data_IF_626441855224
#
_entry.id   IF_626441855224
#
_cell.length_a   1.000
_cell.length_b   1.000
_cell.length_c   1.000
_cell.angle_alpha   90.00
_cell.angle_beta   90.00
_cell.angle_gamma   90.00
#
_symmetry.space_group_name_H-M   'P 1'
#
loop_
_entity.id
_entity.type
_entity.pdbx_description
1 polymer ?
#
# COMPACT_ATOMS: atom_id res chain seq x y z
N UNK A 1 14.26 41.72 -5.63
CA UNK A 1 13.55 41.99 -4.31
C UNK A 1 13.57 40.74 -3.49
N UNK A 2 14.52 40.18 -2.64
CA UNK A 2 14.71 38.77 -1.79
C UNK A 2 13.97 38.98 -0.95
N UNK A 3 12.89 37.81 -0.79
CA UNK A 3 12.29 37.89 0.19
C UNK A 3 13.01 36.63 1.70
N UNK A 4 13.42 37.13 2.53
CA UNK A 4 14.38 36.62 4.29
C UNK A 4 13.72 35.23 4.72
N UNK A 5 14.68 34.48 4.71
CA UNK A 5 14.48 33.44 5.30
C UNK A 5 14.85 34.13 7.24
N UNK A 6 13.91 33.76 8.76
CA UNK A 6 14.94 34.00 9.85
C UNK A 6 15.00 32.74 10.04
N UNK A 7 16.73 32.82 10.32
CA UNK A 7 17.59 31.79 11.18
C UNK A 7 16.73 32.06 13.05
N UNK A 8 16.60 30.74 12.96
CA UNK A 8 16.78 29.92 14.70
C UNK A 8 17.96 29.89 15.17
N UNK A 9 18.87 30.67 15.79
CA UNK A 9 19.38 30.73 17.05
C UNK A 9 18.72 30.47 18.61
N UNK A 10 19.31 29.48 19.33
CA UNK A 10 18.22 29.30 20.57
C UNK A 10 19.30 30.50 21.74
N UNK A 11 18.23 30.66 22.26
CA UNK A 11 18.32 32.35 23.68
C UNK A 11 18.18 31.81 24.86
N UNK A 12 19.20 31.50 25.71
CA UNK A 12 19.42 31.50 26.91
C UNK A 12 18.25 32.19 28.23
N UNK A 13 17.96 31.20 28.99
CA UNK A 13 17.08 31.19 30.54
C UNK A 13 17.52 32.47 31.30
N UNK A 14 16.21 33.13 31.85
CA UNK A 14 17.08 33.03 33.42
C UNK A 14 15.56 32.66 34.08
N UNK A 15 15.65 32.27 35.21
CA UNK A 15 14.61 31.88 36.15
C UNK A 15 13.81 32.98 36.63
N UNK A 16 12.56 32.20 37.72
CA UNK A 16 11.68 32.63 38.72
C UNK A 16 11.79 31.57 39.56
N UNK A 17 12.34 31.85 40.72
CA UNK A 17 12.15 31.03 42.11
C UNK A 17 10.93 30.80 42.45
N UNK A 18 10.91 30.37 43.84
CA UNK A 18 10.04 30.92 44.96
C UNK A 18 9.14 29.24 45.26
N UNK A 19 8.89 29.04 46.45
CA UNK A 19 9.78 28.89 48.12
C UNK A 19 9.41 27.79 48.81
N UNK A 20 10.29 27.45 49.72
CA UNK A 20 10.21 26.56 51.01
C UNK A 20 10.56 25.10 51.26
N UNK A 21 11.74 25.04 51.76
CA UNK A 21 12.38 25.40 52.81
C UNK A 21 12.15 23.89 53.72
N UNK A 22 12.96 22.90 53.76
CA UNK A 22 14.08 22.92 54.82
C UNK A 22 13.99 22.87 56.22
N UNK A 23 14.09 22.23 56.92
CA UNK A 23 15.10 21.20 58.13
C UNK A 23 14.72 19.89 58.73
N UNK A 24 15.68 19.45 58.73
CA UNK A 24 16.07 18.04 59.60
C UNK A 24 17.74 18.12 59.83
N UNK A 25 18.22 18.83 60.42
CA UNK A 25 19.85 18.63 61.11
C UNK A 25 19.76 17.57 62.52
N UNK A 26 19.88 16.42 62.29
CA UNK A 26 20.28 15.77 63.71
C UNK A 26 21.62 15.08 63.82
N UNK A 27 22.51 15.39 64.86
CA UNK A 27 23.75 15.15 64.78
C UNK A 27 24.17 13.78 64.95
N UNK A 28 25.25 13.39 64.38
CA UNK A 28 26.09 12.58 64.69
C UNK A 28 26.39 12.53 66.23
N UNK A 29 26.14 11.62 66.86
CA UNK A 29 26.34 11.41 68.34
C UNK A 29 27.51 9.90 68.26
N UNK A 30 28.77 10.01 68.90
CA UNK A 30 29.44 9.18 68.87
C UNK A 30 29.53 7.90 70.46
N UNK A 31 29.88 6.91 70.67
CA UNK A 31 29.21 6.18 72.10
C UNK A 31 30.17 6.51 72.87
N UNK A 32 29.74 6.89 73.95
CA UNK A 32 30.13 7.48 75.34
C UNK A 32 29.84 6.28 76.16
N UNK A 33 31.64 5.51 77.04
CA UNK A 33 31.17 4.61 77.55
C UNK A 33 30.62 4.32 78.72
N UNK A 34 29.81 3.59 79.32
CA UNK A 34 29.72 3.75 80.49
C UNK A 34 29.53 2.37 81.86
N UNK A 35 30.24 2.70 82.54
CA UNK A 35 29.99 2.19 84.02
C UNK A 35 30.28 2.83 84.87
N UNK A 36 30.65 3.15 86.71
CA UNK A 36 29.42 2.33 87.16
C UNK A 36 28.72 1.85 88.12
N UNK A 37 27.72 1.80 88.74
CA UNK A 37 26.94 0.92 90.06
C UNK A 37 26.27 2.32 90.77
N UNK A 38 25.26 2.13 91.37
CA UNK A 38 24.95 0.95 92.11
C UNK A 38 23.19 0.89 92.71
N UNK A 39 22.33 0.03 93.10
CA UNK A 39 21.17 0.37 93.09
C UNK A 39 21.07 -0.08 94.84
N UNK A 40 19.99 -0.14 95.61
CA UNK A 40 18.35 0.83 95.69
C UNK A 40 18.01 0.98 97.76
N UNK A 41 16.87 0.94 98.04
CA UNK A 41 15.77 0.28 97.89
C UNK A 41 14.84 1.27 97.42
N UNK A 42 13.60 -0.08 97.47
CA UNK A 42 12.05 0.17 97.18
C UNK A 42 11.34 1.11 98.41
N UNK A 43 9.92 1.72 98.56
CA UNK A 43 8.70 1.36 99.03
C UNK A 43 7.50 2.02 98.09
N UNK A 44 6.64 0.77 98.25
CA UNK A 44 5.49 0.22 98.52
C UNK A 44 4.18 1.53 98.33
N UNK A 45 3.71 1.96 97.11
CA UNK A 45 2.26 2.48 97.82
C UNK A 45 1.34 1.70 96.60
N UNK A 46 0.51 1.52 97.33
CA UNK A 46 -0.93 0.15 96.58
C UNK A 46 -2.03 0.92 95.91
N UNK A 47 -1.90 0.18 94.64
CA UNK A 47 -2.73 0.41 93.16
C UNK A 47 -3.77 -0.12 93.59
N UNK A 48 -5.28 0.38 93.53
CA UNK A 48 -6.87 -0.02 93.13
C UNK A 48 -6.74 0.37 91.44
N UNK A 49 -7.87 -0.38 91.23
CA UNK A 49 -7.58 -0.35 89.24
C UNK A 49 -7.89 0.33 88.52
N UNK A 50 -7.60 0.80 87.28
CA UNK A 50 -7.35 1.74 86.43
C UNK A 50 -8.25 1.19 85.31
N UNK A 51 -9.71 0.99 85.30
CA UNK A 51 -10.12 -0.20 84.35
C UNK A 51 -10.41 0.59 83.02
N UNK A 52 -10.77 2.10 83.32
CA UNK A 52 -11.34 2.63 82.23
C UNK A 52 -10.18 3.21 81.62
N UNK A 53 -8.80 3.37 81.07
CA UNK A 53 -7.97 3.83 80.48
C UNK A 53 -7.04 2.39 79.92
N UNK A 54 -7.36 1.65 80.74
CA UNK A 54 -7.36 -0.07 79.90
C UNK A 54 -7.61 -0.29 79.03
N UNK A 55 -8.98 -0.33 78.99
CA UNK A 55 -10.34 -0.58 78.30
C UNK A 55 -10.15 0.66 76.56
N UNK A 56 -9.76 1.56 77.21
CA UNK A 56 -9.56 2.96 75.33
C UNK A 56 -8.71 2.17 75.37
N UNK A 57 -7.53 2.23 75.87
CA UNK A 57 -5.96 1.61 75.19
C UNK A 57 -5.96 0.54 74.36
N UNK A 58 -6.96 -0.39 74.61
CA UNK A 58 -7.74 -1.80 74.10
C UNK A 58 -8.18 -1.71 72.57
N UNK A 59 -8.90 -1.01 72.88
CA UNK A 59 -9.65 -0.24 71.58
C UNK A 59 -8.98 0.62 70.66
N UNK A 60 -8.02 1.29 71.04
CA UNK A 60 -7.03 2.33 70.16
C UNK A 60 -6.35 1.09 69.74
N UNK A 61 -5.77 0.06 70.07
CA UNK A 61 -4.95 -0.95 69.86
C UNK A 61 -5.99 -1.67 68.64
N UNK A 62 -6.84 -1.99 69.13
CA UNK A 62 -7.75 -2.84 67.65
C UNK A 62 -8.42 -2.03 66.58
N UNK A 63 -8.57 -0.74 66.66
CA UNK A 63 -8.41 0.30 65.25
C UNK A 63 -6.86 0.53 64.72
N UNK A 64 -6.02 0.15 65.44
CA UNK A 64 -4.73 0.07 64.63
C UNK A 64 -4.63 -1.00 64.52
N UNK A 65 -4.56 -2.24 64.38
CA UNK A 65 -4.91 -3.37 64.20
C UNK A 65 -5.65 -3.35 63.10
N UNK A 66 -6.99 -2.93 63.23
CA UNK A 66 -7.81 -2.58 61.72
C UNK A 66 -7.67 -2.38 60.69
N UNK A 67 -6.31 -0.75 60.94
CA UNK A 67 -5.93 -0.42 59.39
C UNK A 67 -4.77 -0.22 59.00
N UNK A 68 -3.99 -1.07 60.04
CA UNK A 68 -2.75 -2.10 59.22
C UNK A 68 -3.52 -3.51 58.41
N UNK A 69 -4.21 -4.05 58.73
CA UNK A 69 -5.02 -5.06 57.92
C UNK A 69 -5.24 -4.64 56.54
N UNK A 70 -6.28 -2.87 56.63
CA UNK A 70 -6.51 -2.38 55.68
C UNK A 70 -5.23 -2.26 54.97
N UNK A 71 -3.90 -1.26 55.28
CA UNK A 71 -2.64 -0.56 54.78
C UNK A 71 -2.10 -1.81 53.76
N UNK A 72 -2.51 -3.02 54.36
CA UNK A 72 -1.84 -4.53 53.78
C UNK A 72 -2.75 -4.87 52.72
N UNK A 73 -3.60 -4.91 53.05
CA UNK A 73 -4.71 -5.34 51.50
C UNK A 73 -4.87 -4.12 50.63
N UNK A 74 -4.47 -2.70 51.01
CA UNK A 74 -4.18 -1.67 49.98
C UNK A 74 -2.73 -1.95 48.72
N UNK A 75 -1.48 -1.77 50.01
CA UNK A 75 -0.35 -2.64 49.07
C UNK A 75 -0.56 -3.89 48.17
N UNK A 76 -1.26 -4.65 48.49
CA UNK A 76 -1.45 -5.84 47.73
C UNK A 76 -2.22 -5.07 46.76
N UNK A 77 -3.50 -4.52 46.51
CA UNK A 77 -4.28 -3.85 45.06
C UNK A 77 -3.70 -2.92 44.68
N UNK A 78 -2.23 -1.93 45.27
CA UNK A 78 -1.59 -1.18 44.29
C UNK A 78 -0.51 -2.07 43.51
N UNK A 79 0.42 -3.18 44.26
CA UNK A 79 1.21 -4.17 43.46
C UNK A 79 -0.11 -4.82 41.94
N UNK A 80 -0.82 -4.92 42.41
CA UNK A 80 -1.74 -6.29 41.66
C UNK A 80 -2.17 -4.56 40.27
N UNK A 81 -2.60 -3.37 40.80
CA UNK A 81 -2.68 -2.80 39.71
C UNK A 81 -0.92 -2.42 39.19
N UNK A 82 -0.43 -2.16 39.70
CA UNK A 82 1.05 -1.54 39.14
C UNK A 82 1.49 -2.87 38.10
N UNK A 83 1.09 -4.06 38.51
CA UNK A 83 1.66 -5.33 37.43
C UNK A 83 0.67 -5.35 36.50
N UNK A 84 -0.69 -5.20 36.56
CA UNK A 84 -1.77 -4.96 35.43
C UNK A 84 -1.30 -3.58 34.04
N UNK A 85 -0.60 -2.36 34.91
CA UNK A 85 -0.48 -1.35 34.15
C UNK A 85 0.66 -1.81 33.29
N UNK A 86 1.93 -2.38 33.89
CA UNK A 86 2.92 -2.63 33.05
C UNK A 86 2.45 -3.83 31.70
N UNK A 87 1.41 -4.26 32.15
CA UNK A 87 1.42 -5.68 31.31
C UNK A 87 0.15 -4.84 30.18
N UNK A 88 -0.30 -3.65 30.56
CA UNK A 88 -0.91 -2.56 29.34
C UNK A 88 -0.09 -1.72 28.90
N UNK A 89 1.31 -1.76 29.36
CA UNK A 89 1.91 -0.73 28.51
C UNK A 89 2.72 -1.55 27.24
N UNK A 90 3.15 -2.83 27.85
CA UNK A 90 3.38 -3.77 26.78
C UNK A 90 2.36 -4.40 25.46
N UNK A 91 1.23 -4.16 25.71
CA UNK A 91 0.36 -4.43 24.68
C UNK A 91 0.39 -3.25 24.24
N UNK A 92 0.24 -1.69 24.59
CA UNK A 92 0.06 -1.19 23.58
C UNK A 92 1.24 -0.54 23.00
N UNK A 93 2.48 -1.06 23.35
CA UNK A 93 3.68 -1.34 22.69
C UNK A 93 4.27 -1.36 21.47
N UNK A 94 3.23 -2.97 21.86
CA UNK A 94 3.27 -3.90 21.03
C UNK A 94 2.13 -3.90 19.74
N UNK A 95 1.21 -2.73 20.00
CA UNK A 95 -0.03 -2.63 18.76
C UNK A 95 0.53 -0.89 18.34
N UNK A 96 1.88 0.03 18.94
CA UNK A 96 2.13 1.07 18.51
C UNK A 96 3.06 0.16 17.20
N UNK A 97 4.16 -1.19 17.51
CA UNK A 97 5.00 -1.56 16.70
C UNK A 97 3.69 -2.10 15.17
N UNK A 98 2.84 -2.80 15.50
CA UNK A 98 1.85 -3.59 14.62
C UNK A 98 1.29 -2.15 13.84
N UNK A 99 0.80 -1.54 13.87
CA UNK A 99 0.40 -0.17 13.69
C UNK A 99 0.76 0.37 12.47
N UNK A 100 2.22 1.19 13.40
CA UNK A 100 3.65 1.47 11.96
C UNK A 100 3.81 0.45 11.07
N UNK A 101 4.20 -1.17 11.46
CA UNK A 101 4.17 -1.76 9.92
C UNK A 101 2.74 -1.76 8.93
N UNK A 102 1.61 -1.82 9.41
CA UNK A 102 0.31 -1.73 8.83
C UNK A 102 0.85 -0.18 8.02
N UNK A 103 1.06 0.96 8.32
CA UNK A 103 0.85 2.15 8.00
C UNK A 103 2.05 2.28 6.56
N UNK A 104 3.30 1.61 7.25
CA UNK A 104 4.27 1.05 5.65
C UNK A 104 3.41 0.03 4.88
N UNK A 105 3.04 -0.98 5.36
CA UNK A 105 2.85 -1.92 4.42
C UNK A 105 1.67 -1.28 3.22
N UNK A 106 0.36 -0.52 3.66
CA UNK A 106 -0.07 0.18 3.44
C UNK A 106 0.32 1.47 2.17
N UNK A 107 1.51 2.18 2.73
CA UNK A 107 2.21 3.10 1.95
C UNK A 107 2.85 2.68 0.89
N UNK A 108 3.02 0.83 0.62
CA UNK A 108 3.91 0.15 0.03
C UNK A 108 2.81 -0.22 -0.82
N UNK A 109 1.86 -0.43 -0.74
CA UNK A 109 0.34 -1.13 -1.54
C UNK A 109 -0.05 0.61 -2.40
N UNK A 110 -0.19 1.63 -1.97
CA UNK A 110 -0.44 2.62 -2.50
C UNK A 110 0.15 2.82 -3.80
N UNK A 111 1.67 2.97 -3.37
CA UNK A 111 2.52 3.47 -4.59
C UNK A 111 2.64 2.35 -5.56
N UNK A 112 2.10 1.01 -5.31
CA UNK A 112 2.52 -0.34 -6.04
C UNK A 112 0.76 -0.01 -6.95
N UNK A 113 -0.37 0.32 -6.81
CA UNK A 113 -1.46 0.32 -7.31
C UNK A 113 -0.95 1.86 -8.03
N UNK A 114 -0.51 3.00 -7.79
CA UNK A 114 -0.54 3.77 -8.45
C UNK A 114 0.39 3.51 -9.48
N UNK A 115 1.11 2.73 -9.64
CA UNK A 115 2.26 2.87 -10.35
C UNK A 115 1.71 1.00 -11.65
N UNK A 116 0.96 0.41 -10.66
CA UNK A 116 -0.14 0.18 -12.09
C UNK A 116 -0.77 0.65 -12.53
N UNK A 117 -1.79 1.40 -12.26
CA UNK A 117 -2.56 2.45 -12.84
C UNK A 117 -1.68 3.18 -14.31
N UNK A 118 -0.84 3.39 -13.74
CA UNK A 118 -0.24 5.01 -14.44
C UNK A 118 0.30 3.22 -15.94
N UNK A 119 0.80 2.22 -15.67
CA UNK A 119 1.30 1.27 -16.63
C UNK A 119 0.04 0.53 -17.34
N UNK A 120 -1.46 0.56 -17.11
CA UNK A 120 -2.45 0.12 -17.63
C UNK A 120 -2.84 1.00 -18.53
N UNK A 121 -2.53 2.56 -18.10
CA UNK A 121 -3.11 3.46 -19.42
C UNK A 121 -1.73 3.47 -20.34
N UNK A 122 -0.21 3.27 -20.10
CA UNK A 122 0.53 3.15 -21.26
C UNK A 122 -0.04 2.15 -21.91
N UNK A 123 -0.47 1.07 -21.99
CA UNK A 123 -0.58 -0.35 -22.28
C UNK A 123 -1.44 -0.21 -23.01
N UNK A 124 -2.66 0.49 -22.20
CA UNK A 124 -3.86 1.11 -23.71
C UNK A 124 -3.72 1.95 -24.79
N UNK A 125 -2.96 2.71 -24.21
CA UNK A 125 -2.00 3.94 -25.28
C UNK A 125 -1.25 2.94 -26.66
N UNK A 126 -0.10 2.55 -25.94
CA UNK A 126 0.37 1.37 -26.54
C UNK A 126 -0.32 0.17 -27.68
N UNK A 127 -1.23 -0.17 -26.58
CA UNK A 127 -1.82 -1.01 -27.68
C UNK A 127 -2.83 -1.07 -28.67
N UNK A 128 -3.78 1.16 -28.59
CA UNK A 128 -4.69 1.97 -29.58
C UNK A 128 -3.15 2.42 -30.92
N UNK A 129 -2.20 2.76 -30.44
CA UNK A 129 -0.96 2.86 -31.30
C UNK A 129 -0.11 1.78 -31.95
N UNK A 130 -0.34 0.76 -31.31
CA UNK A 130 -0.28 -0.62 -32.81
C UNK A 130 -1.22 -1.11 -33.53
N UNK A 131 -2.66 -0.84 -32.81
CA UNK A 131 -3.77 -1.31 -33.82
C UNK A 131 -3.63 -0.15 -35.23
N UNK A 132 -3.56 1.62 -34.55
CA UNK A 132 -3.70 2.01 -35.60
C UNK A 132 -2.43 2.57 -36.70
N UNK A 133 -1.17 1.31 -36.29
CA UNK A 133 0.15 1.44 -37.40
C UNK A 133 -0.35 0.17 -37.73
N UNK A 134 -0.76 -0.65 -37.48
CA UNK A 134 -0.97 -1.81 -38.11
C UNK A 134 -2.16 -1.70 -38.98
N UNK A 135 -3.14 -0.87 -38.89
CA UNK A 135 -4.63 -0.49 -40.01
C UNK A 135 -3.84 0.57 -41.27
N UNK A 136 -3.12 1.78 -40.60
CA UNK A 136 -1.92 2.21 -41.89
C UNK A 136 -1.28 1.78 -42.48
N UNK A 137 -0.71 0.71 -42.14
CA UNK A 137 -0.03 -0.22 -43.02
C UNK A 137 -0.44 -1.27 -43.93
N UNK A 138 -1.48 -1.86 -43.18
CA UNK A 138 -2.77 -2.55 -43.92
C UNK A 138 -3.77 -1.76 -45.13
N UNK A 139 -3.98 -0.57 -45.20
CA UNK A 139 -4.54 -0.04 -45.19
C UNK A 139 -4.94 0.23 -47.00
N UNK A 140 -3.75 -0.05 -47.99
CA UNK A 140 -4.30 -0.09 -48.88
C UNK A 140 -4.06 -1.99 -49.38
N UNK A 141 -4.06 -2.72 -48.52
CA UNK A 141 -4.13 -4.46 -48.52
C UNK A 141 -5.81 -4.59 -49.39
N UNK A 142 -5.79 -5.50 -50.30
CA UNK A 142 -7.49 -6.21 -50.01
C UNK A 142 -6.66 -7.57 -49.77
N UNK A 143 -7.92 -8.10 -49.46
CA UNK A 143 -7.80 -9.89 -49.32
C UNK A 143 -8.96 -10.73 -50.13
N UNK A 144 -8.59 -11.19 -51.03
CA UNK A 144 -9.51 -12.16 -51.92
C UNK A 144 -9.30 -13.57 -51.86
N UNK A 145 -10.93 -14.07 -51.81
CA UNK A 145 -10.59 -15.42 -51.72
C UNK A 145 -11.58 -15.96 -53.03
N UNK A 146 -11.31 -17.67 -52.97
CA UNK A 146 -12.34 -17.82 -53.18
C UNK A 146 -12.06 -18.26 -55.26
N UNK A 147 -10.47 -17.92 -55.21
CA UNK A 147 -9.91 -17.87 -56.92
C UNK A 147 -9.43 -19.24 -57.26
N UNK A 148 -9.46 -20.22 -57.87
CA UNK A 148 -8.82 -21.41 -57.62
C UNK A 148 -7.17 -20.92 -58.16
N UNK A 149 -6.64 -22.36 -57.63
CA UNK A 149 -5.17 -22.04 -57.90
C UNK A 149 -4.48 -22.13 -59.20
N UNK A 150 -3.30 -21.53 -59.54
CA UNK A 150 -3.19 -21.50 -60.83
C UNK A 150 -4.01 -21.07 -62.00
N UNK A 151 -4.60 -20.35 -61.50
CA UNK A 151 -5.77 -19.46 -62.25
C UNK A 151 -5.17 -18.08 -62.85
N UNK A 152 -4.20 -17.66 -62.19
CA UNK A 152 -3.26 -16.42 -62.37
C UNK A 152 -2.25 -16.25 -63.36
N UNK A 153 -1.69 -17.74 -63.86
CA UNK A 153 -0.88 -17.75 -64.41
C UNK A 153 0.33 -17.46 -63.84
N UNK A 154 1.53 -16.91 -64.87
CA UNK A 154 2.77 -16.23 -64.26
C UNK A 154 2.86 -14.56 -63.39
N UNK A 155 2.00 -13.95 -63.72
CA UNK A 155 2.08 -12.99 -63.02
C UNK A 155 0.51 -12.59 -62.47
N UNK A 156 0.51 -12.20 -61.23
CA UNK A 156 -0.84 -12.12 -60.25
C UNK A 156 -1.51 -10.92 -60.27
N UNK A 157 -0.53 -9.72 -60.73
CA UNK A 157 -0.75 -8.23 -60.66
C UNK A 157 -1.43 -8.07 -62.09
N UNK A 158 -0.93 -8.45 -63.57
CA UNK A 158 -1.52 -8.31 -64.42
C UNK A 158 -3.15 -9.43 -64.61
N UNK A 159 -2.96 -10.81 -64.21
CA UNK A 159 -4.27 -11.47 -63.88
C UNK A 159 -5.46 -10.33 -63.00
N UNK A 160 -5.09 -9.76 -62.05
CA UNK A 160 -5.64 -8.82 -61.19
C UNK A 160 -6.49 -7.77 -61.60
N UNK A 161 -5.52 -7.07 -62.32
CA UNK A 161 -5.55 -5.62 -63.29
C UNK A 161 -7.03 -6.03 -64.19
N UNK A 162 -7.18 -7.25 -65.04
CA UNK A 162 -7.59 -7.57 -66.20
C UNK A 162 -9.21 -8.14 -65.50
N UNK A 163 -8.57 -8.90 -64.32
CA UNK A 163 -10.27 -9.57 -63.67
C UNK A 163 -11.52 -9.50 -62.56
N UNK A 164 -10.51 -8.25 -61.54
CA UNK A 164 -11.04 -7.76 -60.65
C UNK A 164 -12.19 -7.06 -60.87
N UNK A 165 -11.67 -5.84 -61.82
CA UNK A 165 -12.91 -4.78 -62.48
C UNK A 165 -14.29 -5.63 -62.99
N UNK A 166 -13.83 -6.20 -63.68
CA UNK A 166 -15.27 -7.29 -64.03
C UNK A 166 -16.14 -8.20 -62.81
N UNK A 167 -15.17 -8.84 -61.74
CA UNK A 167 -15.48 -9.62 -61.20
C UNK A 167 -16.51 -8.50 -59.92
N UNK A 168 -16.58 -6.89 -60.03
CA UNK A 168 -17.19 -6.22 -59.12
C UNK A 168 -17.64 -5.16 -59.89
N UNK A 169 -17.77 -5.82 -61.27
CA UNK A 169 -18.48 -4.93 -62.36
C UNK A 169 -18.25 -3.24 -61.99
N UNK A 170 -17.10 -2.78 -62.32
CA UNK A 170 -16.65 -1.49 -61.51
C UNK A 170 -15.21 -1.26 -62.56
N UNK A 171 -15.41 -0.50 -63.51
CA UNK A 171 -14.39 0.77 -64.46
C UNK A 171 -13.60 1.45 -63.56
N UNK A 172 -12.15 1.20 -63.96
CA UNK A 172 -11.22 1.90 -63.36
C UNK A 172 -10.31 3.14 -64.37
N UNK A 173 -10.48 4.36 -63.96
CA UNK A 173 -9.75 5.31 -64.65
C UNK A 173 -9.22 5.86 -63.79
N UNK A 174 -7.65 5.70 -63.38
CA UNK A 174 -6.51 5.24 -64.44
C UNK A 174 -6.67 3.32 -63.79
N UNK A 175 -6.52 2.79 -64.26
CA UNK A 175 -5.96 0.80 -64.41
C UNK A 175 -5.90 0.96 -63.28
N UNK A 176 -6.57 -0.19 -62.55
CA UNK A 176 -5.52 -0.39 -61.33
C UNK A 176 -4.08 -1.01 -61.45
N UNK A 177 -3.50 -0.78 -60.49
CA UNK A 177 -2.02 -0.95 -60.31
C UNK A 177 -1.64 -1.06 -58.81
N UNK A 178 -0.94 -2.45 -58.64
CA UNK A 178 -0.01 -3.48 -57.65
C UNK A 178 0.99 -2.70 -57.17
N UNK A 179 1.22 -2.78 -55.95
CA UNK A 179 2.60 -2.60 -55.66
C UNK A 179 3.22 -4.41 -55.41
N UNK A 180 2.29 -4.61 -54.91
CA UNK A 180 2.52 -6.44 -54.94
C UNK A 180 1.21 -7.58 -54.50
N UNK A 181 1.40 -8.44 -55.30
CA UNK A 181 0.17 -8.92 -54.73
C UNK A 181 0.71 -10.78 -55.10
N UNK A 182 0.32 -11.24 -54.22
CA UNK A 182 1.20 -12.83 -53.74
C UNK A 182 -0.31 -13.81 -52.32
N UNK A 183 -0.21 -14.96 -52.79
CA UNK A 183 -1.52 -15.95 -51.92
C UNK A 183 -0.31 -15.81 -50.90
N UNK A 184 -1.60 -16.09 -49.86
CA UNK A 184 -0.83 -16.25 -48.08
C UNK A 184 -0.88 -17.70 -47.82
N UNK A 185 0.17 -18.75 -47.04
CA UNK A 185 0.19 -19.44 -46.63
C UNK A 185 0.95 -20.74 -47.37
N UNK A 186 0.98 -21.68 -46.93
CA UNK A 186 2.04 -23.13 -47.36
C UNK A 186 0.86 -23.42 -48.40
N UNK A 187 1.82 -23.86 -49.49
CA UNK A 187 1.55 -24.55 -50.86
C UNK A 187 0.62 -25.80 -50.39
N UNK A 188 -0.21 -25.66 -50.99
CA UNK A 188 -1.12 -27.12 -50.34
C UNK A 188 -0.97 -28.20 -51.75
N UNK A 189 -0.92 -29.61 -51.23
CA UNK A 189 -0.92 -30.48 -52.29
C UNK A 189 -2.13 -31.37 -53.02
N UNK A 190 -3.12 -30.61 -52.40
CA UNK A 190 -4.30 -31.25 -52.35
C UNK A 190 -5.56 -30.45 -53.20
N UNK A 191 -5.48 -30.86 -54.59
CA UNK A 191 -6.83 -29.68 -55.57
C UNK A 191 -8.11 -29.75 -54.42
N UNK A 192 -8.19 -30.98 -53.48
CA UNK A 192 -9.71 -30.94 -52.75
C UNK A 192 -9.69 -29.47 -51.75
N UNK A 193 -8.44 -28.93 -51.64
CA UNK A 193 -9.22 -27.80 -50.28
C UNK A 193 -9.02 -26.38 -50.93
N UNK A 194 -9.71 -26.13 -49.66
CA UNK A 194 -10.21 -24.49 -50.11
C UNK A 194 -8.93 -23.89 -51.08
N UNK A 195 -9.16 -22.76 -51.84
CA UNK A 195 -8.21 -21.95 -52.21
C UNK A 195 -7.24 -20.94 -51.11
N UNK A 196 -5.61 -20.77 -51.42
CA UNK A 196 -5.44 -19.77 -50.81
C UNK A 196 -5.94 -18.54 -50.61
N UNK A 197 -6.00 -17.35 -49.68
CA UNK A 197 -6.21 -16.12 -49.77
C UNK A 197 -5.28 -15.16 -50.57
N UNK A 198 -5.89 -14.83 -51.10
CA UNK A 198 -4.36 -13.32 -52.12
C UNK A 198 -4.64 -12.06 -51.46
N UNK A 199 -3.46 -11.31 -51.07
CA UNK A 199 -3.32 -10.48 -50.41
C UNK A 199 -2.60 -9.65 -51.41
N UNK A 200 -3.48 -8.37 -51.76
CA UNK A 200 -2.66 -7.54 -52.99
C UNK A 200 -3.01 -5.87 -52.57
N UNK A 201 -1.57 -5.45 -52.88
CA UNK A 201 -1.30 -3.89 -52.26
C UNK A 201 -1.94 -3.36 -53.37
N UNK A 202 -2.77 -2.22 -53.38
CA UNK A 202 -2.53 -0.83 -54.65
C UNK A 202 -1.53 -0.23 -54.21
N UNK A 203 -1.53 0.13 -55.26
CA UNK A 203 -0.74 1.71 -55.29
C UNK A 203 -1.83 3.22 -55.17
N UNK A 204 -2.76 2.87 -55.26
CA UNK A 204 -3.90 3.69 -54.98
C UNK A 204 -4.63 3.58 -54.18
N UNK A 205 -4.83 4.52 -52.57
CA UNK A 205 -5.56 4.34 -51.84
C UNK A 205 -7.43 4.20 -51.67
N UNK A 206 -7.72 5.12 -53.04
CA UNK A 206 -8.98 5.83 -53.76
C UNK A 206 -9.59 4.50 -54.03
N UNK A 207 -8.74 3.52 -54.70
CA UNK A 207 -9.36 2.81 -55.30
C UNK A 207 -9.15 1.18 -54.56
N UNK A 208 -8.86 1.07 -53.46
CA UNK A 208 -9.03 -0.02 -52.34
C UNK A 208 -10.14 0.61 -51.59
N UNK A 209 -10.24 1.20 -51.27
CA UNK A 209 -11.93 2.20 -51.02
C UNK A 209 -12.68 1.38 -51.50
N UNK A 210 -12.71 2.32 -52.87
CA UNK A 210 -14.35 1.78 -53.62
C UNK A 210 -14.41 0.29 -53.86
N UNK A 211 -12.94 -0.30 -53.89
CA UNK A 211 -13.14 -2.18 -54.00
C UNK A 211 -14.03 -2.71 -52.86
N UNK A 212 -13.55 -1.77 -51.60
CA UNK A 212 -13.90 -2.66 -50.13
C UNK A 212 -15.64 -2.05 -50.16
N UNK A 213 -15.88 -1.27 -50.90
CA UNK A 213 -17.16 -0.22 -50.45
C UNK A 213 -18.27 -0.96 -51.23
N UNK A 214 -18.25 -1.40 -52.82
CA UNK A 214 -18.72 -2.29 -53.36
C UNK A 214 -18.85 -3.66 -53.34
N UNK A 215 -17.87 -4.47 -52.51
CA UNK A 215 -18.08 -5.40 -52.04
C UNK A 215 -18.64 -5.48 -50.68
N UNK A 216 -19.07 -4.77 -49.99
CA UNK A 216 -19.67 -4.56 -48.59
C UNK A 216 -21.10 -4.25 -49.33
N UNK A 217 -21.40 -3.94 -50.58
CA UNK A 217 -22.55 -3.53 -50.92
C UNK A 217 -23.07 -4.38 -51.34
N UNK A 218 -22.34 -5.64 -52.43
CA UNK A 218 -22.74 -7.07 -52.95
C UNK A 218 -23.29 -7.94 -52.40
N UNK A 219 -23.10 -7.83 -51.24
CA UNK A 219 -23.32 -8.86 -50.04
C UNK A 219 -21.80 -9.97 -50.47
N UNK A 220 -22.53 -10.99 -49.72
CA UNK A 220 -21.75 -12.46 -49.49
C UNK A 220 -22.22 -12.92 -51.16
N UNK A 221 -20.76 -13.22 -51.89
CA UNK A 221 -20.84 -13.81 -53.12
C UNK A 221 -21.06 -15.26 -52.75
#
# INVERSE_FOLDING_TARGET
MPGNKPNHKPVSKPARQLLFSEALQHKRLTPTKINPQTSPPLNEFTTMPDKDQSTTMDRILQEITTVSRRIEGMDASITSLTLETKSMRSDIAGFQSRVTGLEQRMGSLETQINTSQVREQDFIYLRSKLTDMEDRSRRDNIRILGIPENEEGSDMQTFLTSTLPKMISLDFDPPLEFQRAHRIGPKRSDNSSRPRPIIACLLRHNQTRQILQVARNHGPF
#
